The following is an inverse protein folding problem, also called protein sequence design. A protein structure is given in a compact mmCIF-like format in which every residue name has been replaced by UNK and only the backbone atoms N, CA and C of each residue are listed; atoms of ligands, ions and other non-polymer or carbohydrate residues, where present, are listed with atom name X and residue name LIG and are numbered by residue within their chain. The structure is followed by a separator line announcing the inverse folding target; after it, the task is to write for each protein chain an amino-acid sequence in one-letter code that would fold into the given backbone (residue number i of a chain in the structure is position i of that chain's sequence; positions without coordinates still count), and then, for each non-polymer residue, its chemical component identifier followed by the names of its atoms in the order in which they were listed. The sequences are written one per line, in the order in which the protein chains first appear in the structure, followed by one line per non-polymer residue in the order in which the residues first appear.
data_IF_120667863306
#
_entry.id   IF_120667863306
#
_cell.length_a   1.000
_cell.length_b   1.000
_cell.length_c   1.000
_cell.angle_alpha   90.00
_cell.angle_beta   90.00
_cell.angle_gamma   90.00
#
_symmetry.space_group_name_H-M   'P 1'
#
loop_
_entity.id
_entity.type
_entity.pdbx_description
1 polymer ?
#
# COMPACT_ATOMS: atom_id res chain seq x y z
N UNK A 1 25.78 -29.59 -54.34
CA UNK A 1 26.46 -29.16 -55.48
C UNK A 1 26.58 -28.50 -56.65
N UNK A 2 26.63 -27.18 -56.70
CA UNK A 2 27.45 -26.04 -57.31
C UNK A 2 26.77 -24.78 -56.82
N UNK A 3 27.72 -23.91 -56.69
CA UNK A 3 28.15 -22.47 -56.54
C UNK A 3 27.52 -22.03 -57.79
N UNK A 4 26.29 -20.76 -57.74
CA UNK A 4 26.09 -19.45 -58.33
C UNK A 4 26.47 -18.23 -58.26
N UNK A 5 27.81 -18.14 -58.98
CA UNK A 5 28.08 -17.11 -58.94
C UNK A 5 27.46 -15.70 -59.81
N UNK A 6 27.98 -14.58 -58.97
CA UNK A 6 27.05 -13.04 -59.18
C UNK A 6 27.98 -12.71 -60.58
N UNK A 7 26.92 -12.05 -61.53
CA UNK A 7 27.47 -11.02 -62.38
C UNK A 7 26.22 -11.00 -63.22
N UNK A 8 25.35 -10.27 -63.94
CA UNK A 8 24.73 -9.62 -65.10
C UNK A 8 23.39 -8.85 -64.07
N UNK A 9 23.60 -7.85 -64.29
CA UNK A 9 22.33 -6.90 -65.16
C UNK A 9 22.55 -5.39 -64.50
N UNK A 10 23.25 -4.80 -65.18
CA UNK A 10 23.19 -2.99 -64.91
C UNK A 10 21.56 -2.47 -65.34
N UNK A 11 21.12 -1.57 -65.54
CA UNK A 11 19.73 -0.90 -65.34
C UNK A 11 19.70 -0.17 -66.81
N UNK A 12 18.62 -0.61 -67.42
CA UNK A 12 18.25 0.73 -69.03
C UNK A 12 17.61 1.57 -68.33
N UNK A 13 18.95 2.72 -68.72
CA UNK A 13 17.87 4.04 -68.39
C UNK A 13 16.97 4.12 -69.74
N UNK A 14 15.24 4.71 -69.88
CA UNK A 14 14.75 5.27 -70.80
C UNK A 14 14.33 6.76 -70.02
N UNK A 15 14.77 7.82 -71.18
CA UNK A 15 14.62 9.05 -70.21
C UNK A 15 12.86 9.40 -70.73
N UNK A 16 12.26 9.86 -69.66
CA UNK A 16 10.97 10.67 -70.04
C UNK A 16 10.77 11.64 -69.42
N UNK A 17 10.23 12.80 -70.37
CA UNK A 17 9.74 14.26 -70.37
C UNK A 17 9.43 14.73 -69.47
N UNK A 18 9.67 16.26 -69.22
CA UNK A 18 9.67 17.23 -68.52
C UNK A 18 8.57 17.14 -67.02
N UNK A 19 9.14 17.51 -66.24
CA UNK A 19 8.58 18.33 -64.97
C UNK A 19 7.92 19.76 -65.26
N UNK A 20 6.83 19.67 -64.70
CA UNK A 20 6.74 20.46 -63.81
C UNK A 20 5.25 20.83 -62.56
N UNK A 21 5.19 21.52 -61.50
CA UNK A 21 5.16 21.87 -60.63
C UNK A 21 4.64 20.92 -59.28
N UNK A 22 5.54 21.69 -58.28
CA UNK A 22 5.35 21.41 -56.60
C UNK A 22 6.16 20.13 -56.34
N UNK A 23 7.50 20.63 -55.86
CA UNK A 23 8.41 19.81 -55.23
C UNK A 23 7.74 20.03 -53.68
N UNK A 24 7.13 19.31 -53.43
CA UNK A 24 6.62 19.13 -52.33
C UNK A 24 7.90 18.49 -51.84
N UNK A 25 8.95 19.05 -51.02
CA UNK A 25 10.45 18.45 -50.35
C UNK A 25 9.64 17.82 -48.91
N UNK A 26 9.27 16.37 -49.32
CA UNK A 26 9.20 15.61 -48.26
C UNK A 26 10.42 15.88 -47.41
N UNK A 27 9.94 16.51 -45.83
CA UNK A 27 11.12 16.92 -44.79
C UNK A 27 11.35 15.97 -44.40
N UNK A 28 12.83 15.62 -44.60
CA UNK A 28 14.09 14.50 -44.66
C UNK A 28 13.23 13.82 -43.41
N UNK A 29 12.70 12.68 -43.53
CA UNK A 29 12.38 11.96 -42.01
C UNK A 29 13.25 12.04 -40.80
N UNK A 30 12.95 12.71 -39.76
CA UNK A 30 13.83 12.46 -38.28
C UNK A 30 14.17 11.94 -38.27
N UNK A 31 15.56 11.69 -38.05
CA UNK A 31 16.06 10.53 -37.95
C UNK A 31 15.57 9.15 -37.13
N UNK A 32 15.50 10.33 -36.26
CA UNK A 32 14.32 9.82 -34.80
C UNK A 32 13.37 8.92 -35.45
N UNK A 33 12.73 9.60 -35.70
CA UNK A 33 11.35 9.02 -36.19
C UNK A 33 11.62 7.63 -36.51
N UNK A 34 12.39 7.58 -37.64
CA UNK A 34 12.50 6.54 -38.30
C UNK A 34 13.12 5.13 -37.66
N UNK A 35 14.09 5.40 -36.95
CA UNK A 35 14.76 4.66 -35.64
C UNK A 35 13.24 4.20 -34.69
N UNK A 36 12.71 5.26 -34.44
CA UNK A 36 11.04 4.86 -33.13
C UNK A 36 10.63 3.72 -33.68
N UNK A 37 9.97 3.63 -35.10
CA UNK A 37 9.21 3.25 -35.75
C UNK A 37 9.54 1.66 -36.00
N UNK A 38 11.40 1.33 -35.87
CA UNK A 38 11.58 0.25 -36.00
C UNK A 38 11.03 -1.06 -34.61
N UNK A 39 10.91 -0.14 -33.11
CA UNK A 39 10.62 -0.78 -32.39
C UNK A 39 9.30 -1.33 -31.95
N UNK A 40 8.76 -2.67 -31.63
CA UNK A 40 7.87 -3.51 -31.09
C UNK A 40 7.51 -2.80 -29.99
N UNK A 41 6.42 -3.70 -29.46
CA UNK A 41 5.75 -3.23 -28.14
C UNK A 41 6.94 -3.63 -26.80
N UNK A 42 7.88 -4.36 -27.00
CA UNK A 42 8.83 -3.95 -25.91
C UNK A 42 9.44 -2.23 -25.58
N UNK A 43 9.23 -1.40 -26.21
CA UNK A 43 9.74 0.17 -26.06
C UNK A 43 8.22 0.93 -25.47
N UNK A 44 7.11 0.12 -25.33
CA UNK A 44 5.92 0.27 -24.61
C UNK A 44 5.82 -0.10 -23.24
N UNK A 45 6.70 -1.11 -22.61
CA UNK A 45 6.88 -1.94 -21.85
C UNK A 45 7.70 -1.49 -21.05
N UNK A 46 8.86 -1.18 -21.63
CA UNK A 46 9.96 0.24 -21.24
C UNK A 46 9.29 1.22 -20.32
N UNK A 47 8.90 1.89 -21.37
CA UNK A 47 8.24 2.96 -21.28
C UNK A 47 7.16 3.10 -19.95
N UNK A 48 6.20 2.06 -19.66
CA UNK A 48 5.29 1.88 -18.28
C UNK A 48 6.17 1.56 -17.27
N UNK A 49 7.17 0.67 -17.31
CA UNK A 49 8.36 0.31 -15.86
C UNK A 49 9.04 1.78 -15.66
N UNK A 50 9.27 2.14 -16.43
CA UNK A 50 10.18 3.53 -16.19
C UNK A 50 9.25 4.38 -15.42
N UNK A 51 8.12 4.23 -15.98
CA UNK A 51 7.31 5.12 -15.26
C UNK A 51 6.34 4.89 -14.05
N UNK A 52 6.45 3.36 -13.39
CA UNK A 52 6.42 2.77 -12.14
C UNK A 52 7.55 2.88 -11.51
N UNK A 53 8.80 2.86 -11.49
CA UNK A 53 10.44 3.47 -10.89
C UNK A 53 10.09 4.61 -10.71
N UNK A 54 9.69 5.79 -11.55
CA UNK A 54 9.55 7.17 -11.39
C UNK A 54 8.95 7.29 -10.14
N UNK A 55 7.19 6.70 -10.40
CA UNK A 55 6.14 7.06 -9.47
C UNK A 55 6.60 6.40 -8.22
N UNK A 56 7.21 5.28 -7.95
CA UNK A 56 7.34 4.86 -6.53
C UNK A 56 8.75 5.66 -5.93
N UNK A 57 9.69 6.32 -6.95
CA UNK A 57 10.78 7.20 -6.25
C UNK A 57 10.23 8.48 -5.92
N UNK A 58 9.21 9.07 -6.73
CA UNK A 58 8.88 9.83 -6.39
C UNK A 58 8.03 9.86 -4.83
N UNK A 59 6.89 9.20 -5.36
CA UNK A 59 5.84 9.29 -4.14
C UNK A 59 6.30 8.53 -2.76
N UNK A 60 7.35 7.75 -2.27
CA UNK A 60 7.99 7.22 -1.06
C UNK A 60 9.05 7.79 -0.92
N UNK A 61 10.04 8.26 -2.15
CA UNK A 61 11.08 8.97 -1.83
C UNK A 61 11.44 10.38 -1.12
N UNK A 62 10.72 11.50 -2.55
CA UNK A 62 10.26 12.86 -2.55
C UNK A 62 9.18 13.21 -1.29
N UNK A 63 8.41 12.20 -1.59
CA UNK A 63 7.15 12.35 -0.50
C UNK A 63 7.30 12.08 1.34
N UNK A 64 7.96 10.87 1.19
CA UNK A 64 8.39 10.74 2.21
C UNK A 64 9.25 11.72 2.75
N UNK A 65 10.32 12.08 1.98
CA UNK A 65 11.18 13.02 2.98
C UNK A 65 10.20 14.39 3.55
N UNK A 66 9.30 14.99 1.95
CA UNK A 66 8.81 16.20 2.80
C UNK A 66 7.48 15.63 3.68
N UNK A 67 7.08 14.65 3.97
CA UNK A 67 5.94 13.58 5.26
C UNK A 67 7.10 14.17 6.44
N UNK A 68 7.94 13.72 6.36
CA UNK A 68 9.18 13.90 7.94
C UNK A 68 9.27 14.90 7.96
N UNK A 69 10.17 15.45 7.51
CA UNK A 69 10.53 16.93 7.43
C UNK A 69 9.60 18.23 7.57
N UNK A 70 7.85 17.87 7.48
CA UNK A 70 6.72 18.76 7.62
C UNK A 70 6.76 17.98 9.11
N UNK A 71 6.42 16.96 9.42
CA UNK A 71 6.43 16.36 10.94
C UNK A 71 7.05 16.71 12.00
N UNK A 72 8.60 17.05 11.49
CA UNK A 72 9.59 17.34 12.97
C UNK A 72 9.37 18.93 12.71
N UNK A 73 8.47 19.81 11.66
CA UNK A 73 8.59 21.13 11.95
C UNK A 73 7.42 21.30 12.61
N UNK A 74 6.43 20.68 12.22
CA UNK A 74 4.81 20.19 13.01
C UNK A 74 4.72 20.69 14.34
N UNK A 75 6.18 20.01 15.41
CA UNK A 75 6.29 19.35 17.15
C UNK A 75 5.45 19.22 18.00
N UNK A 76 3.68 19.55 17.61
CA UNK A 76 2.80 19.31 18.30
C UNK A 76 1.49 18.63 17.44
N UNK A 77 1.34 19.08 16.60
CA UNK A 77 0.32 18.86 15.51
C UNK A 77 0.45 18.03 14.41
N UNK A 78 -0.93 17.32 13.47
CA UNK A 78 -0.68 16.68 12.56
C UNK A 78 0.04 17.54 11.63
N UNK A 79 1.05 17.03 10.31
CA UNK A 79 1.17 18.30 9.43
C UNK A 79 -0.22 18.71 8.18
N UNK A 80 -0.30 19.65 8.21
CA UNK A 80 -1.16 20.54 7.33
C UNK A 80 -1.18 19.38 5.60
N UNK A 81 -2.11 18.75 5.62
CA UNK A 81 -1.67 17.62 4.26
C UNK A 81 -1.75 18.44 3.33
N UNK A 82 -2.37 19.77 3.44
CA UNK A 82 -2.55 20.92 1.74
C UNK A 82 -1.41 20.97 1.48
N UNK A 83 -0.63 21.50 2.71
CA UNK A 83 0.86 21.78 2.34
C UNK A 83 1.87 20.92 1.97
N UNK A 84 1.78 19.61 2.62
CA UNK A 84 2.70 18.76 2.33
C UNK A 84 2.29 18.13 0.68
N UNK A 85 1.16 18.04 0.30
CA UNK A 85 0.76 17.66 -0.79
C UNK A 85 1.07 18.51 -2.12
N UNK A 86 1.01 19.76 -1.75
CA UNK A 86 1.24 21.14 -2.94
C UNK A 86 2.50 21.27 -2.52
N UNK A 87 3.73 20.71 -1.77
CA UNK A 87 4.53 20.48 -1.96
C UNK A 87 5.13 20.01 -2.55
N UNK A 88 4.67 18.54 -2.39
CA UNK A 88 5.20 17.10 -3.34
C UNK A 88 4.70 17.41 -4.90
N UNK A 89 3.30 18.01 -5.21
CA UNK A 89 3.25 18.75 -6.09
C UNK A 89 4.08 19.18 -7.09
N UNK A 90 4.73 20.24 -6.39
CA UNK A 90 5.65 21.19 -6.93
C UNK A 90 6.62 20.71 -7.30
N UNK A 91 7.41 19.30 -6.12
CA UNK A 91 8.76 18.96 -6.31
C UNK A 91 8.46 18.14 -7.55
N UNK A 92 7.80 17.23 -7.55
CA UNK A 92 7.50 16.36 -8.72
C UNK A 92 7.88 16.55 -10.07
N UNK A 93 6.90 17.79 -10.17
CA UNK A 93 6.47 18.76 -11.75
C UNK A 93 8.01 19.50 -12.07
N UNK A 94 9.05 20.02 -10.80
CA UNK A 94 9.85 19.80 -10.94
C UNK A 94 11.01 19.04 -11.44
N UNK A 95 10.98 17.90 -10.67
CA UNK A 95 11.30 16.83 -11.35
C UNK A 95 11.29 16.19 -12.62
N UNK A 96 10.14 16.06 -12.67
CA UNK A 96 10.11 15.76 -14.75
C UNK A 96 10.56 17.00 -15.59
N UNK A 97 10.36 18.22 -15.55
CA UNK A 97 10.67 19.64 -16.11
C UNK A 97 12.39 19.57 -16.21
N UNK A 98 13.01 19.67 -14.81
CA UNK A 98 14.22 19.74 -14.78
C UNK A 98 15.10 18.54 -15.66
N UNK A 99 14.98 17.38 -15.60
CA UNK A 99 15.50 15.97 -15.74
C UNK A 99 15.20 15.75 -17.30
N UNK A 100 14.10 15.49 -17.79
CA UNK A 100 13.40 15.51 -19.56
C UNK A 100 14.27 17.08 -19.94
N UNK A 101 14.41 17.83 -19.61
CA UNK A 101 14.46 18.94 -20.33
C UNK A 101 15.95 19.08 -20.61
N UNK A 102 16.68 19.03 -19.27
CA UNK A 102 18.50 18.78 -19.31
C UNK A 102 18.88 17.72 -20.21
N UNK A 103 18.40 16.54 -19.79
CA UNK A 103 19.31 15.22 -20.08
C UNK A 103 18.39 14.43 -21.43
N UNK A 104 17.01 14.69 -20.88
CA UNK A 104 16.58 13.58 -21.93
C UNK A 104 16.28 12.48 -20.97
N UNK A 105 16.66 12.52 -19.89
CA UNK A 105 16.43 10.85 -18.67
C UNK A 105 15.63 11.48 -17.66
N UNK A 106 14.76 10.55 -17.26
CA UNK A 106 14.35 10.45 -15.38
C UNK A 106 14.98 9.44 -15.13
N UNK A 107 14.54 9.30 -13.43
CA UNK A 107 15.47 8.23 -13.01
C UNK A 107 15.00 6.64 -13.50
N UNK A 108 13.81 6.61 -13.79
CA UNK A 108 13.24 5.40 -14.29
C UNK A 108 13.47 5.20 -15.58
N UNK A 109 13.77 6.30 -16.67
CA UNK A 109 14.32 5.94 -18.14
C UNK A 109 15.81 5.77 -18.17
N UNK A 110 16.56 5.93 -17.08
CA UNK A 110 17.64 6.16 -17.05
C UNK A 110 18.32 4.23 -16.44
N UNK A 111 17.68 3.96 -15.39
CA UNK A 111 17.48 2.30 -15.60
C UNK A 111 17.23 1.45 -16.28
N UNK A 112 16.17 1.75 -17.52
CA UNK A 112 15.93 0.78 -17.94
C UNK A 112 16.45 1.54 -19.61
N UNK A 113 17.53 2.32 -19.81
CA UNK A 113 18.38 2.57 -20.75
C UNK A 113 17.62 2.93 -21.65
N UNK A 114 16.54 4.01 -21.44
CA UNK A 114 15.82 4.80 -22.81
C UNK A 114 15.66 6.25 -22.66
N UNK A 115 15.74 6.79 -23.36
CA UNK A 115 15.94 8.39 -23.45
C UNK A 115 15.46 9.08 -24.25
N UNK A 116 14.62 10.00 -24.04
CA UNK A 116 13.92 10.66 -24.82
C UNK A 116 15.06 11.95 -25.46
N UNK A 117 14.72 12.17 -26.83
CA UNK A 117 15.29 12.57 -27.80
C UNK A 117 14.49 13.80 -28.90
N UNK A 118 14.99 14.36 -29.47
CA UNK A 118 14.54 15.41 -30.53
C UNK A 118 14.60 14.50 -31.51
N UNK A 119 13.81 15.28 -32.90
CA UNK A 119 14.33 14.35 -34.33
C UNK A 119 15.86 14.19 -34.65
N UNK A 120 16.64 14.72 -33.97
CA UNK A 120 18.34 14.91 -34.22
C UNK A 120 19.12 14.05 -33.45
N UNK A 121 18.09 13.60 -32.27
CA UNK A 121 19.16 12.91 -31.12
C UNK A 121 19.55 13.04 -30.19
N UNK A 122 19.93 14.73 -30.06
CA UNK A 122 19.77 15.51 -29.02
C UNK A 122 18.84 15.18 -27.66
N UNK A 123 19.30 16.13 -26.16
CA UNK A 123 18.93 16.78 -25.14
C UNK A 123 17.34 17.11 -26.12
N UNK A 124 16.03 17.07 -25.28
CA UNK A 124 14.74 17.91 -25.52
C UNK A 124 14.62 19.34 -25.43
N UNK A 125 15.75 19.77 -24.56
CA UNK A 125 15.66 21.24 -24.07
C UNK A 125 14.23 21.71 -22.88
N UNK A 126 14.41 22.57 -22.80
CA UNK A 126 13.30 22.75 -21.25
C UNK A 126 11.88 22.91 -21.56
N UNK A 127 11.83 23.89 -23.09
CA UNK A 127 10.47 24.33 -23.46
C UNK A 127 9.63 22.93 -23.70
N UNK A 128 10.34 21.70 -24.54
CA UNK A 128 9.70 20.61 -25.14
C UNK A 128 9.72 19.83 -23.87
N UNK A 129 10.63 19.74 -23.03
CA UNK A 129 10.00 19.17 -22.08
C UNK A 129 8.58 19.66 -20.71
N UNK A 130 8.87 21.20 -21.12
CA UNK A 130 7.29 21.81 -20.06
C UNK A 130 6.15 21.22 -20.89
N UNK A 131 6.43 21.20 -22.28
CA UNK A 131 5.10 20.97 -23.15
C UNK A 131 4.45 19.07 -23.06
N UNK A 132 5.89 18.34 -22.80
CA UNK A 132 5.47 17.11 -22.31
C UNK A 132 5.08 16.80 -21.18
N UNK A 133 5.73 17.66 -19.45
CA UNK A 133 5.08 17.67 -18.46
C UNK A 133 4.22 18.26 -18.32
N UNK A 134 3.11 19.04 -18.61
CA UNK A 134 1.77 19.70 -19.13
C UNK A 134 0.93 18.85 -19.20
N UNK A 135 0.94 17.77 -20.40
CA UNK A 135 0.57 17.22 -21.28
C UNK A 135 0.33 15.97 -20.51
N UNK A 136 1.13 15.33 -19.61
CA UNK A 136 1.57 14.02 -19.09
C UNK A 136 0.21 14.42 -17.78
N UNK A 137 -0.25 15.79 -17.52
CA UNK A 137 -0.82 16.11 -16.14
C UNK A 137 -2.70 15.54 -16.60
N UNK A 138 -2.96 15.19 -17.70
CA UNK A 138 -3.95 14.96 -18.86
C UNK A 138 -3.65 13.10 -18.98
N UNK A 139 -2.74 12.88 -20.12
CA UNK A 139 -2.48 11.54 -20.48
C UNK A 139 -1.56 10.68 -19.53
N UNK A 140 -1.49 11.35 -18.80
CA UNK A 140 -0.85 10.35 -16.95
C UNK A 140 -1.99 10.98 -15.94
N UNK A 141 -2.87 11.16 -15.71
CA UNK A 141 -3.26 11.45 -14.48
C UNK A 141 -4.02 9.74 -14.19
N UNK A 142 -3.30 9.38 -12.49
CA UNK A 142 -3.80 8.47 -11.99
C UNK A 142 -5.10 8.44 -12.11
N UNK A 143 -6.05 9.25 -12.24
CA UNK A 143 -7.61 9.27 -11.73
C UNK A 143 -8.23 8.51 -13.13
N UNK A 144 -7.24 8.17 -14.39
CA UNK A 144 -7.31 7.92 -15.55
C UNK A 144 -6.80 6.45 -16.09
N UNK A 145 -7.43 5.32 -14.80
CA UNK A 145 -6.65 4.49 -15.50
C UNK A 145 -5.49 4.00 -15.77
N UNK A 146 -4.45 4.93 -14.86
CA UNK A 146 -3.41 4.25 -14.54
C UNK A 146 -2.23 4.86 -16.06
N UNK A 147 -2.61 5.37 -16.57
CA UNK A 147 -1.70 5.64 -18.07
C UNK A 147 -2.07 4.56 -19.05
N UNK A 148 -3.28 4.32 -19.47
CA UNK A 148 -3.41 3.36 -20.16
C UNK A 148 -3.89 3.76 -21.49
N UNK A 149 -4.37 5.63 -21.51
CA UNK A 149 -4.36 6.42 -22.49
C UNK A 149 -3.06 6.65 -23.37
N UNK A 150 -1.78 6.82 -22.26
CA UNK A 150 -0.57 6.97 -23.21
C UNK A 150 -0.28 6.12 -23.52
N UNK A 151 -0.68 4.44 -23.25
CA UNK A 151 -0.01 3.22 -23.91
C UNK A 151 -1.14 3.02 -24.89
N UNK A 152 -2.46 3.29 -25.24
CA UNK A 152 -3.03 3.11 -26.25
C UNK A 152 -2.59 4.28 -27.26
N UNK A 153 -1.92 4.91 -26.87
CA UNK A 153 -1.33 5.72 -28.61
C UNK A 153 0.15 5.43 -28.86
N UNK A 154 0.86 5.05 -27.42
CA UNK A 154 2.11 4.11 -27.63
C UNK A 154 1.89 3.09 -29.20
N UNK A 155 0.69 2.47 -28.82
CA UNK A 155 0.90 1.23 -29.49
C UNK A 155 -0.04 1.73 -31.08
N UNK A 156 -0.76 2.36 -30.76
CA UNK A 156 -1.92 2.76 -32.27
C UNK A 156 -0.77 3.79 -32.95
N UNK A 157 0.28 4.44 -32.36
CA UNK A 157 0.82 5.55 -33.12
C UNK A 157 2.22 4.57 -33.88
N UNK A 158 1.84 4.60 -35.36
CA UNK A 158 3.34 4.08 -36.10
C UNK A 158 5.18 5.06 -35.66
N UNK A 159 4.96 5.97 -35.25
CA UNK A 159 5.95 7.03 -34.61
C UNK A 159 6.20 6.36 -32.60
N UNK A 160 5.57 5.03 -32.20
CA UNK A 160 5.32 4.78 -30.77
C UNK A 160 5.26 5.57 -30.18
N UNK A 161 5.05 7.10 -30.44
CA UNK A 161 4.52 8.65 -29.57
C UNK A 161 3.24 8.24 -28.50
N UNK A 162 3.39 8.90 -27.24
CA UNK A 162 2.15 9.51 -26.36
C UNK A 162 2.00 11.02 -27.08
N UNK A 163 0.96 11.55 -26.83
CA UNK A 163 -0.15 12.64 -26.71
C UNK A 163 1.44 13.87 -26.28
N UNK A 164 2.09 13.91 -25.29
CA UNK A 164 2.84 14.56 -25.30
C UNK A 164 4.25 14.66 -26.00
N UNK A 165 4.72 13.49 -26.21
CA UNK A 165 5.79 13.35 -27.26
C UNK A 165 5.59 13.87 -28.53
N UNK A 166 4.52 13.46 -29.24
CA UNK A 166 3.75 14.51 -30.50
C UNK A 166 3.74 15.70 -30.85
N UNK A 167 3.06 16.56 -29.45
CA UNK A 167 3.13 17.68 -29.28
C UNK A 167 4.68 18.40 -28.76
N UNK A 168 5.41 17.64 -28.24
CA UNK A 168 6.69 18.22 -28.19
C UNK A 168 7.64 18.63 -29.78
N UNK A 169 7.56 17.17 -30.78
CA UNK A 169 7.77 16.23 -31.49
C UNK A 169 8.82 15.83 -30.93
N UNK A 170 9.47 15.24 -29.99
CA UNK A 170 10.38 14.12 -29.30
C UNK A 170 10.00 13.00 -29.72
N UNK A 171 11.18 11.96 -29.25
CA UNK A 171 11.09 10.27 -29.83
C UNK A 171 12.04 10.06 -28.08
N UNK A 172 11.17 8.68 -28.25
CA UNK A 172 12.07 7.60 -26.84
C UNK A 172 12.30 6.45 -27.69
N UNK A 173 14.10 6.61 -27.11
CA UNK A 173 14.99 5.53 -28.21
C UNK A 173 15.45 4.80 -27.32
N UNK A 174 16.34 3.40 -27.32
CA UNK A 174 17.00 2.83 -26.74
C UNK A 174 18.81 3.56 -26.77
N UNK A 175 18.62 4.01 -25.54
CA UNK A 175 20.27 4.24 -25.43
C UNK A 175 21.56 3.36 -26.08
N UNK A 176 21.67 2.05 -26.09
CA UNK A 176 22.30 1.33 -26.98
C UNK A 176 22.23 1.76 -28.44
N UNK A 177 21.05 2.74 -29.27
CA UNK A 177 21.21 2.67 -30.46
C UNK A 177 21.56 4.26 -30.64
N UNK A 178 20.78 4.95 -29.43
CA UNK A 178 21.75 6.57 -29.77
C UNK A 178 23.55 6.28 -29.69
N UNK A 179 24.31 5.83 -28.95
CA UNK A 179 25.99 5.23 -28.91
C UNK A 179 26.69 5.36 -30.18
N UNK A 180 25.54 5.17 -31.38
CA UNK A 180 26.13 5.03 -32.65
C UNK A 180 26.34 6.73 -32.63
N UNK A 181 25.82 7.28 -32.39
CA UNK A 181 25.81 8.81 -32.74
C UNK A 181 26.71 9.69 -31.87
N UNK A 182 27.46 9.24 -31.23
CA UNK A 182 28.68 9.69 -30.27
C UNK A 182 27.71 10.74 -28.92
N UNK A 183 28.55 10.29 -28.36
CA UNK A 183 28.08 10.76 -26.77
C UNK A 183 29.04 11.56 -25.58
N UNK A 184 29.49 12.27 -25.03
CA UNK A 184 29.98 12.74 -23.81
C UNK A 184 29.16 11.79 -22.64
N UNK A 185 30.68 11.91 -21.04
CA UNK A 185 30.22 10.79 -20.48
C UNK A 185 29.63 11.18 -19.43
N UNK A 186 28.24 10.83 -18.96
CA UNK A 186 27.34 10.93 -17.87
C UNK A 186 27.58 10.32 -16.48
N UNK A 187 28.93 10.26 -16.11
CA UNK A 187 29.13 9.46 -15.08
C UNK A 187 28.74 10.11 -13.54
N UNK A 188 29.07 11.71 -13.20
CA UNK A 188 28.62 12.28 -12.14
C UNK A 188 27.40 12.10 -11.75
N UNK A 189 26.04 12.40 -12.76
CA UNK A 189 25.15 11.77 -12.80
C UNK A 189 24.08 10.35 -12.49
N UNK A 190 25.07 9.54 -12.96
CA UNK A 190 24.83 8.12 -12.53
C UNK A 190 24.75 8.27 -11.05
N UNK A 191 26.03 8.50 -10.19
CA UNK A 191 26.01 8.20 -8.85
C UNK A 191 24.68 8.98 -8.11
N UNK A 192 24.82 10.00 -8.25
CA UNK A 192 23.64 10.91 -8.21
C UNK A 192 22.18 10.30 -8.17
N UNK A 193 22.02 9.65 -8.81
CA UNK A 193 21.08 8.93 -9.37
C UNK A 193 20.48 7.91 -8.34
N UNK A 194 21.92 7.01 -8.11
CA UNK A 194 21.57 5.84 -7.22
C UNK A 194 21.45 6.18 -6.17
N UNK A 195 22.57 7.04 -5.41
CA UNK A 195 22.00 7.88 -4.02
C UNK A 195 20.81 8.49 -3.69
N UNK A 196 20.29 9.22 -4.42
CA UNK A 196 18.92 9.39 -3.98
C UNK A 196 17.63 8.35 -4.41
N UNK A 197 18.27 6.98 -5.11
CA UNK A 197 17.33 6.29 -5.24
C UNK A 197 17.19 5.44 -4.05
N UNK A 198 18.30 5.33 -3.22
CA UNK A 198 19.18 4.73 -2.14
C UNK A 198 17.96 5.18 -0.67
N UNK A 199 18.27 7.01 -1.04
CA UNK A 199 17.35 7.54 0.49
C UNK A 199 16.43 7.78 0.07
N UNK A 200 15.61 7.23 -1.09
CA UNK A 200 14.16 7.24 -1.47
C UNK A 200 13.53 6.06 -0.98
N UNK A 201 14.14 4.44 -1.20
CA UNK A 201 14.01 3.57 -0.47
C UNK A 201 14.45 2.99 1.16
N UNK A 202 14.91 3.98 1.36
CA UNK A 202 14.93 4.12 2.87
C UNK A 202 14.00 4.70 3.54
N UNK A 203 13.53 6.18 2.99
CA UNK A 203 12.45 6.76 3.46
C UNK A 203 10.73 6.02 3.52
N UNK A 204 11.08 5.12 1.98
CA UNK A 204 9.69 4.57 1.55
C UNK A 204 9.59 3.34 2.69
N UNK A 205 10.46 2.51 3.51
CA UNK A 205 10.21 1.95 4.53
C UNK A 205 10.15 2.39 5.62
N UNK A 206 10.40 3.85 5.95
CA UNK A 206 9.88 4.67 7.05
C UNK A 206 8.72 4.81 7.12
N UNK A 207 8.22 5.08 6.14
CA UNK A 207 6.75 5.87 5.93
C UNK A 207 5.50 4.28 6.20
N UNK A 208 6.27 3.02 4.40
CA UNK A 208 5.12 2.21 5.31
C UNK A 208 5.17 1.41 6.73
N UNK A 209 6.26 1.72 7.26
CA UNK A 209 5.85 1.44 8.80
C UNK A 209 5.24 2.03 9.41
N UNK A 210 5.43 3.52 9.00
CA UNK A 210 4.59 4.26 10.45
C UNK A 210 2.94 4.50 9.75
N UNK A 211 2.68 3.86 8.68
CA UNK A 211 1.07 3.25 8.32
C UNK A 211 0.83 2.31 9.11
N UNK A 212 1.62 1.43 8.81
CA UNK A 212 1.47 -0.24 9.53
C UNK A 212 1.22 0.48 11.24
N UNK A 213 1.60 0.98 11.63
CA UNK A 213 2.00 1.25 12.86
C UNK A 213 0.47 1.76 13.39
N UNK A 214 -0.12 2.45 12.53
CA UNK A 214 -1.34 3.55 12.41
C UNK A 214 -2.46 2.59 12.24
N UNK A 215 -2.45 1.98 11.36
CA UNK A 215 -3.56 0.53 10.99
C UNK A 215 -3.12 -0.25 12.52
N UNK A 216 -2.11 -0.46 12.52
CA UNK A 216 -2.03 -1.82 13.80
C UNK A 216 -2.35 -1.05 15.42
N UNK A 217 -3.02 -0.02 15.58
CA UNK A 217 -3.10 0.45 16.47
C UNK A 217 -4.31 0.01 17.32
N UNK A 218 -4.38 -0.83 18.43
CA UNK A 218 -5.28 -1.23 19.65
C UNK A 218 -6.55 -0.70 19.62
N UNK A 219 -7.78 -0.75 19.61
CA UNK A 219 -8.92 -0.23 19.80
C UNK A 219 -9.34 -0.75 21.05
N UNK A 220 -10.01 0.49 21.86
CA UNK A 220 -11.01 0.15 22.85
C UNK A 220 -12.05 0.26 22.73
N UNK A 221 -12.82 -0.99 23.05
CA UNK A 221 -14.13 -1.67 23.24
C UNK A 221 -14.71 -1.17 24.27
N UNK A 222 -15.91 -0.42 24.59
CA UNK A 222 -16.15 -0.39 26.21
C UNK A 222 -17.70 -0.56 26.01
N UNK A 223 -17.94 -0.80 27.10
CA UNK A 223 -19.61 -1.39 27.50
C UNK A 223 -20.58 -0.86 27.05
N UNK A 224 -21.86 -0.97 26.74
CA UNK A 224 -23.35 -0.29 26.65
C UNK A 224 -23.50 1.15 27.38
N UNK A 225 -22.94 1.03 28.46
CA UNK A 225 -23.38 1.85 29.48
C UNK A 225 -21.66 2.78 29.75
N UNK A 226 -20.86 2.47 29.52
CA UNK A 226 -19.27 3.49 29.24
C UNK A 226 -18.29 3.02 30.31
N UNK A 227 -18.87 2.19 31.42
CA UNK A 227 -18.43 1.90 32.73
C UNK A 227 -17.39 0.87 32.54
N UNK A 228 -16.69 0.09 31.56
CA UNK A 228 -16.25 -0.91 31.10
C UNK A 228 -15.42 -1.09 30.09
N UNK A 229 -14.44 -1.62 30.12
CA UNK A 229 -13.70 -1.83 28.49
C UNK A 229 -12.34 -2.19 28.30
N UNK A 230 -12.17 -3.40 27.19
CA UNK A 230 -10.91 -4.02 26.75
C UNK A 230 -10.45 -3.18 25.77
N UNK A 231 -9.24 -3.60 25.57
CA UNK A 231 -8.22 -3.15 24.44
C UNK A 231 -8.31 -4.85 23.08
N UNK A 232 -8.68 -4.51 22.31
CA UNK A 232 -8.35 -6.06 21.11
C UNK A 232 -7.32 -5.02 20.01
N UNK A 233 -6.50 -6.26 20.00
CA UNK A 233 -5.93 -5.16 18.07
C UNK A 233 -6.70 -4.88 17.22
N UNK A 234 -6.46 -4.23 16.10
CA UNK A 234 -7.21 -3.38 14.93
C UNK A 234 -7.76 -4.71 13.95
N UNK A 235 -7.64 -6.02 14.24
CA UNK A 235 -8.44 -7.43 13.58
C UNK A 235 -9.41 -7.62 14.17
N UNK A 236 -10.12 -7.00 15.22
CA UNK A 236 -10.84 -7.33 16.09
C UNK A 236 -12.36 -6.04 16.00
N UNK A 237 -13.21 -6.76 16.09
CA UNK A 237 -14.47 -6.03 15.37
C UNK A 237 -15.98 -5.79 16.18
N UNK A 238 -16.18 -5.36 16.41
CA UNK A 238 -17.45 -5.59 17.55
C UNK A 238 -19.11 -5.81 16.76
N UNK A 239 -19.67 -6.94 17.52
CA UNK A 239 -20.64 -7.57 16.45
C UNK A 239 -20.91 -7.99 18.02
N UNK A 240 -22.57 -7.28 18.34
CA UNK A 240 -23.79 -7.20 19.25
C UNK A 240 -24.76 -8.57 19.09
N UNK A 241 -24.67 -9.04 17.86
CA UNK A 241 -25.66 -10.36 17.15
C UNK A 241 -25.44 -11.16 18.00
N UNK A 242 -24.54 -11.46 18.59
CA UNK A 242 -23.63 -12.71 18.84
C UNK A 242 -24.33 -13.11 20.25
N UNK A 243 -24.90 -12.59 21.33
CA UNK A 243 -25.14 -12.29 22.75
C UNK A 243 -25.80 -11.06 22.91
N UNK A 244 -27.11 -11.23 22.71
CA UNK A 244 -28.25 -9.85 23.08
C UNK A 244 -27.31 -9.31 25.02
N UNK A 245 -27.13 -10.02 25.90
CA UNK A 245 -27.10 -10.00 27.31
C UNK A 245 -25.84 -9.55 27.50
N UNK A 246 -24.90 -9.56 26.30
CA UNK A 246 -23.11 -9.02 26.12
C UNK A 246 -22.83 -7.70 26.06
N UNK A 247 -22.66 -7.02 27.44
CA UNK A 247 -21.81 -5.69 27.47
C UNK A 247 -20.91 -5.01 26.57
N UNK A 248 -20.22 -6.06 26.14
CA UNK A 248 -19.16 -5.97 24.86
C UNK A 248 -19.25 -7.24 24.17
N UNK A 249 -19.26 -6.98 23.36
CA UNK A 249 -19.12 -8.32 22.15
C UNK A 249 -18.15 -8.18 21.15
N UNK A 250 -17.05 -8.91 21.36
CA UNK A 250 -15.95 -8.79 19.94
C UNK A 250 -15.56 -9.99 19.24
N UNK A 251 -15.41 -9.51 17.73
CA UNK A 251 -14.75 -10.67 16.89
C UNK A 251 -13.50 -10.71 16.44
N UNK A 252 -13.11 -11.54 15.66
CA UNK A 252 -11.76 -11.31 14.48
C UNK A 252 -12.56 -12.77 13.27
N UNK A 253 -12.98 -12.48 12.50
CA UNK A 253 -13.99 -12.72 11.56
C UNK A 253 -12.91 -13.92 10.59
N UNK A 254 -11.29 -13.73 10.64
CA UNK A 254 -10.22 -14.05 9.89
C UNK A 254 -9.97 -14.82 10.86
N UNK A 255 -9.54 -14.72 11.66
CA UNK A 255 -9.15 -15.87 12.67
C UNK A 255 -10.15 -16.88 13.40
N UNK A 256 -11.51 -16.90 13.73
CA UNK A 256 -12.52 -17.35 14.06
C UNK A 256 -12.16 -17.23 15.56
N UNK A 257 -12.17 -16.30 16.00
CA UNK A 257 -12.34 -16.07 17.61
C UNK A 257 -12.84 -15.13 17.72
N UNK A 258 -13.31 -15.12 19.40
CA UNK A 258 -14.41 -14.53 19.73
C UNK A 258 -14.46 -14.09 21.25
N UNK A 259 -15.02 -12.76 21.99
CA UNK A 259 -14.91 -12.89 23.26
C UNK A 259 -15.99 -11.57 23.33
N UNK A 260 -16.67 -12.01 24.54
CA UNK A 260 -17.73 -11.09 25.34
C UNK A 260 -17.12 -11.35 26.35
N UNK A 261 -17.96 -9.81 26.82
CA UNK A 261 -17.97 -9.42 28.73
C UNK A 261 -19.22 -9.41 28.76
N UNK A 262 -19.47 -10.07 30.18
CA UNK A 262 -20.84 -9.53 30.71
C UNK A 262 -20.42 -9.25 32.03
N UNK A 263 -21.25 -8.33 32.55
CA UNK A 263 -21.30 -7.89 33.82
C UNK A 263 -22.37 -7.93 34.87
N UNK A 264 -22.34 -8.12 35.92
CA UNK A 264 -23.40 -8.43 36.79
C UNK A 264 -23.44 -7.51 38.23
N UNK A 265 -24.44 -6.60 38.45
CA UNK A 265 -23.96 -5.89 39.92
C UNK A 265 -23.89 -6.54 40.94
N UNK A 266 -23.22 -6.74 42.00
CA UNK A 266 -23.07 -7.12 42.78
C UNK A 266 -24.43 -6.84 44.15
N UNK A 267 -25.14 -5.98 44.01
CA UNK A 267 -26.43 -5.98 44.45
C UNK A 267 -27.29 -7.21 44.10
N UNK A 268 -27.39 -7.68 43.37
CA UNK A 268 -28.07 -8.46 42.36
C UNK A 268 -27.64 -9.99 43.04
N UNK A 269 -27.06 -10.35 44.02
CA UNK A 269 -26.39 -11.31 44.34
C UNK A 269 -26.56 -10.90 46.06
N UNK A 270 -26.30 -12.15 46.95
CA UNK A 270 -26.37 -12.22 48.79
C UNK A 270 -25.35 -11.48 48.74
N UNK A 271 -25.14 -10.45 50.33
CA UNK A 271 -23.65 -9.82 50.21
C UNK A 271 -22.78 -10.98 50.61
N UNK A 272 -23.03 -12.38 51.08
CA UNK A 272 -21.84 -13.48 51.34
C UNK A 272 -21.44 -13.95 50.30
N UNK A 273 -21.80 -13.70 48.93
CA UNK A 273 -21.45 -14.43 47.61
C UNK A 273 -19.71 -13.69 47.39
N UNK A 274 -19.17 -14.76 46.83
CA UNK A 274 -17.62 -15.36 47.05
C UNK A 274 -17.50 -15.36 45.59
N UNK A 275 -16.31 -14.85 44.93
CA UNK A 275 -15.67 -15.17 43.53
C UNK A 275 -15.89 -16.27 43.30
N UNK A 276 -15.24 -17.47 44.47
CA UNK A 276 -15.28 -18.43 44.16
C UNK A 276 -16.64 -19.10 43.47
N UNK A 277 -18.05 -19.04 44.01
CA UNK A 277 -18.94 -19.29 44.22
C UNK A 277 -19.75 -18.71 42.82
N UNK A 278 -19.55 -17.38 42.65
CA UNK A 278 -19.89 -16.94 41.25
C UNK A 278 -19.21 -17.83 39.79
N UNK A 279 -17.59 -18.24 40.19
CA UNK A 279 -17.00 -18.72 39.27
C UNK A 279 -17.60 -20.08 39.11
N UNK A 280 -18.48 -20.94 40.11
CA UNK A 280 -19.10 -21.75 39.51
C UNK A 280 -20.59 -21.73 38.96
N UNK A 281 -20.97 -20.87 39.29
CA UNK A 281 -22.28 -20.19 38.65
C UNK A 281 -22.58 -20.33 37.18
N UNK A 282 -20.71 -19.34 36.84
CA UNK A 282 -20.68 -19.27 35.34
C UNK A 282 -20.28 -20.75 34.61
N UNK A 283 -19.41 -21.39 35.34
CA UNK A 283 -18.78 -22.83 34.70
C UNK A 283 -19.92 -23.39 34.38
N UNK A 284 -21.17 -23.67 35.80
CA UNK A 284 -21.99 -24.96 35.16
C UNK A 284 -22.99 -24.05 34.45
N UNK A 285 -23.56 -22.36 34.61
CA UNK A 285 -24.24 -22.44 32.92
C UNK A 285 -23.39 -22.59 31.68
N UNK A 286 -22.39 -22.65 31.29
CA UNK A 286 -21.81 -22.80 30.07
C UNK A 286 -21.18 -24.38 30.09
N UNK A 287 -21.42 -25.10 31.02
CA UNK A 287 -21.01 -26.57 30.54
C UNK A 287 -23.08 -27.04 30.50
N UNK A 288 -23.50 -26.42 30.85
CA UNK A 288 -24.98 -26.48 30.73
C UNK A 288 -25.28 -26.67 28.91
N UNK A 289 -24.46 -25.31 28.29
CA UNK A 289 -24.82 -25.45 26.77
C UNK A 289 -23.83 -26.22 26.19
N UNK A 290 -23.12 -27.00 26.88
CA UNK A 290 -22.28 -27.89 26.07
C UNK A 290 -22.61 -29.07 25.91
N UNK A 291 -22.01 -30.06 24.63
CA UNK A 291 -22.30 -31.29 24.58
C UNK A 291 -20.24 -32.18 24.96
N UNK A 292 -20.71 -32.84 25.85
CA UNK A 292 -19.53 -33.73 26.10
C UNK A 292 -18.05 -32.59 27.66
N UNK A 293 -18.98 -31.67 27.98
CA UNK A 293 -17.89 -30.85 28.56
C UNK A 293 -16.39 -31.50 29.42
N UNK A 294 -15.68 -30.97 29.16
CA UNK A 294 -14.63 -31.16 29.68
C UNK A 294 -13.79 -29.65 30.37
N UNK A 295 -13.69 -29.97 31.96
CA UNK A 295 -13.01 -28.80 32.71
C UNK A 295 -11.82 -28.49 32.67
N UNK A 296 -11.20 -27.53 32.53
CA UNK A 296 -9.51 -27.80 32.84
C UNK A 296 -9.11 -27.50 34.26
N UNK A 297 -7.69 -26.97 34.50
CA UNK A 297 -7.38 -26.31 35.79
C UNK A 297 -8.16 -24.92 35.88
N UNK A 298 -8.29 -24.79 36.88
CA UNK A 298 -8.87 -23.28 37.63
C UNK A 298 -7.37 -22.56 38.48
N UNK A 299 -7.25 -21.21 37.41
CA UNK A 299 -5.96 -20.42 38.61
C UNK A 299 -6.72 -19.17 38.96
N UNK A 300 -6.05 -18.88 40.00
CA UNK A 300 -6.53 -17.68 40.40
C UNK A 300 -5.41 -16.73 39.70
N UNK A 301 -5.80 -15.64 39.53
CA UNK A 301 -4.92 -14.29 38.72
C UNK A 301 -5.27 -13.30 39.22
N UNK A 302 -4.67 -11.99 38.73
CA UNK A 302 -4.91 -10.76 38.89
C UNK A 302 -5.29 -9.65 37.53
N UNK A 303 -6.37 -9.01 37.31
CA UNK A 303 -6.55 -8.38 35.77
C UNK A 303 -6.50 -7.46 36.28
N UNK A 304 -5.52 -6.57 35.87
CA UNK A 304 -5.26 -5.03 36.68
C UNK A 304 -5.59 -4.57 37.97
N UNK A 305 -5.12 -5.09 38.73
CA UNK A 305 -5.30 -5.34 40.08
C UNK A 305 -7.15 -5.69 40.18
N UNK A 306 -7.72 -6.29 39.90
CA UNK A 306 -8.76 -6.71 40.25
C UNK A 306 -8.40 -8.29 40.79
N UNK A 307 -8.98 -8.98 41.44
CA UNK A 307 -8.57 -10.32 41.65
C UNK A 307 -9.82 -11.06 41.07
N UNK A 308 -9.56 -12.19 40.23
CA UNK A 308 -9.92 -13.28 39.41
C UNK A 308 -9.45 -15.25 39.18
N UNK A 309 -10.88 -15.22 38.44
CA UNK A 309 -10.29 -16.77 38.54
C UNK A 309 -10.70 -17.18 36.90
N UNK A 310 -9.06 -17.81 36.45
CA UNK A 310 -9.32 -18.08 34.97
C UNK A 310 -9.49 -19.66 35.56
N UNK A 311 -10.31 -20.41 34.08
CA UNK A 311 -10.47 -21.97 33.87
C UNK A 311 -10.50 -21.77 32.12
N UNK A 312 -10.56 -22.92 32.04
CA UNK A 312 -10.90 -23.92 30.72
C UNK A 312 -12.19 -24.43 30.68
N UNK A 313 -12.66 -24.51 29.78
CA UNK A 313 -13.63 -25.61 29.20
C UNK A 313 -13.78 -26.11 28.12
N UNK A 314 -13.44 -27.12 27.44
CA UNK A 314 -13.80 -27.63 26.24
C UNK A 314 -14.98 -28.23 25.98
N UNK A 315 -15.36 -28.13 24.91
CA UNK A 315 -17.37 -28.93 24.66
C UNK A 315 -17.29 -28.78 23.19
N UNK A 316 -18.56 -29.25 22.71
CA UNK A 316 -19.19 -29.03 21.41
C UNK A 316 -20.33 -28.63 21.18
N UNK A 317 -20.10 -27.41 20.51
CA UNK A 317 -21.60 -26.56 19.87
C UNK A 317 -21.91 -27.05 18.14
N UNK A 318 -23.27 -27.22 18.40
CA UNK A 318 -23.15 -27.88 17.16
C UNK A 318 -22.23 -28.94 16.04
N UNK A 319 -21.36 -29.85 16.58
CA UNK A 319 -20.37 -31.09 16.65
C UNK A 319 -19.47 -30.55 16.21
N UNK A 320 -19.32 -29.06 16.52
CA UNK A 320 -17.86 -28.53 16.72
C UNK A 320 -17.25 -28.48 17.89
N UNK A 321 -15.82 -28.78 17.98
CA UNK A 321 -15.00 -28.69 19.13
C UNK A 321 -14.70 -27.49 19.26
N UNK A 322 -15.29 -26.70 20.56
CA UNK A 322 -14.79 -25.51 20.59
C UNK A 322 -13.91 -25.16 22.36
N UNK A 323 -13.33 -24.44 22.52
CA UNK A 323 -12.38 -24.31 23.70
C UNK A 323 -12.85 -23.06 24.24
N UNK A 324 -13.11 -22.53 25.36
CA UNK A 324 -13.20 -21.93 26.22
C UNK A 324 -12.62 -21.21 27.20
N UNK A 325 -11.41 -19.83 27.14
CA UNK A 325 -11.12 -19.61 28.39
C UNK A 325 -12.16 -18.28 28.46
N UNK A 326 -12.62 -18.75 30.16
CA UNK A 326 -13.35 -17.98 30.88
C UNK A 326 -12.71 -17.38 31.89
N UNK A 327 -12.64 -15.99 32.63
CA UNK A 327 -12.03 -15.43 33.42
C UNK A 327 -13.73 -14.99 34.26
N UNK A 328 -13.50 -15.18 35.55
CA UNK A 328 -14.66 -14.32 36.49
C UNK A 328 -13.27 -13.31 37.04
N UNK A 329 -14.10 -12.28 37.23
CA UNK A 329 -13.54 -10.73 37.49
C UNK A 329 -14.40 -10.51 38.59
N UNK A 330 -13.88 -9.87 40.38
CA UNK A 330 -14.60 -9.04 41.24
C UNK A 330 -13.95 -7.50 41.09
N UNK A 331 -14.74 -6.51 40.53
CA UNK A 331 -14.97 -5.49 41.12
C UNK A 331 -15.03 -5.04 42.39
N UNK A 332 -15.12 -3.75 42.84
CA UNK A 332 -16.13 -3.42 43.97
C UNK A 332 -17.74 -3.17 43.47
N UNK A 333 -17.72 -3.07 42.45
CA UNK A 333 -19.79 -2.62 42.00
C UNK A 333 -19.85 -3.66 41.28
N UNK A 334 -19.28 -4.93 41.09
CA UNK A 334 -19.65 -5.82 39.79
C UNK A 334 -19.16 -6.95 40.02
N UNK A 335 -19.51 -8.08 39.39
CA UNK A 335 -19.00 -9.55 39.42
C UNK A 335 -18.92 -9.45 37.37
N UNK A 336 -17.86 -9.71 36.99
CA UNK A 336 -17.72 -9.68 35.13
C UNK A 336 -17.31 -11.19 34.95
N UNK A 337 -17.63 -11.86 33.65
CA UNK A 337 -17.14 -12.45 32.87
C UNK A 337 -16.79 -12.25 32.01
N UNK A 338 -15.44 -12.35 31.48
CA UNK A 338 -14.70 -12.27 30.26
C UNK A 338 -14.15 -13.93 29.65
N UNK A 339 -15.74 -14.17 28.43
CA UNK A 339 -15.66 -15.16 27.77
C UNK A 339 -14.87 -15.46 26.51
N UNK A 340 -13.81 -15.80 26.03
CA UNK A 340 -13.09 -15.98 24.99
C UNK A 340 -13.15 -17.48 24.35
N UNK A 341 -13.61 -17.24 22.84
CA UNK A 341 -13.71 -18.58 22.48
C UNK A 341 -13.18 -18.94 21.26
N UNK A 342 -12.68 -20.44 20.83
CA UNK A 342 -12.28 -20.58 19.44
C UNK A 342 -12.40 -21.90 19.22
N UNK A 343 -12.24 -22.27 18.08
CA UNK A 343 -12.25 -24.25 17.49
C UNK A 343 -10.83 -24.17 18.43
N UNK A 344 -11.13 -25.76 19.55
CA UNK A 344 -10.47 -26.39 20.48
C UNK A 344 -9.17 -26.90 19.58
N UNK A 345 -8.80 -26.91 18.02
CA UNK A 345 -7.31 -27.72 16.82
C UNK A 345 -6.78 -25.60 17.04
N UNK A 346 -7.36 -24.65 16.98
CA UNK A 346 -6.51 -23.26 17.48
C UNK A 346 -6.37 -22.86 18.59
N UNK A 347 -6.83 -22.81 19.63
CA UNK A 347 -6.59 -22.44 20.76
C UNK A 347 -5.22 -21.89 21.17
N UNK A 348 -4.23 -23.17 21.01
CA UNK A 348 -2.79 -23.57 21.42
C UNK A 348 -2.00 -22.00 20.75
N UNK A 349 -2.95 -21.68 19.67
CA UNK A 349 -2.25 -20.32 19.09
C UNK A 349 -3.16 -19.01 19.32
N UNK A 350 -4.11 -19.33 19.80
CA UNK A 350 -5.08 -18.06 20.18
C UNK A 350 -4.64 -17.90 21.40
N UNK A 351 -4.28 -18.48 22.44
CA UNK A 351 -4.74 -18.14 23.87
C UNK A 351 -3.76 -16.85 24.43
N UNK A 352 -2.68 -17.12 24.07
CA UNK A 352 -1.30 -15.86 24.47
C UNK A 352 -2.36 -14.39 23.48
N UNK A 353 -3.11 -14.15 22.88
CA UNK A 353 -3.80 -12.69 22.02
C UNK A 353 -5.10 -12.82 23.48
N UNK A 354 -5.99 -13.99 23.34
CA UNK A 354 -7.24 -13.72 24.10
C UNK A 354 -6.38 -13.65 25.44
N UNK A 355 -5.58 -13.92 26.04
CA UNK A 355 -5.22 -13.70 27.80
C UNK A 355 -4.94 -12.06 27.73
N UNK A 356 -4.02 -11.51 26.39
CA UNK A 356 -4.05 -10.22 26.32
C UNK A 356 -4.92 -9.41 26.49
N UNK A 357 -6.51 -9.85 25.71
CA UNK A 357 -7.67 -8.90 25.62
C UNK A 357 -8.03 -8.92 26.89
N UNK A 358 -8.03 -9.81 27.33
CA UNK A 358 -8.66 -10.20 29.06
C UNK A 358 -8.18 -9.33 29.66
N UNK A 359 -6.60 -9.25 30.12
CA UNK A 359 -5.53 -9.11 30.62
C UNK A 359 -5.72 -6.97 30.74
N UNK A 360 -6.38 -6.78 29.23
CA UNK A 360 -6.78 -5.37 29.09
C UNK A 360 -8.05 -4.88 30.03
N UNK A 361 -8.77 -5.64 30.73
CA UNK A 361 -10.28 -5.35 31.26
C UNK A 361 -9.84 -4.24 32.16
N UNK A 362 -10.67 -3.37 32.02
CA UNK A 362 -10.74 -2.35 32.79
C UNK A 362 -11.90 -1.57 33.44
N UNK A 363 -12.05 -1.28 34.90
CA UNK A 363 -13.36 0.11 34.80
C UNK A 363 -12.84 1.27 34.28
N UNK A 364 -13.72 1.92 33.79
CA UNK A 364 -13.71 3.26 32.56
C UNK A 364 -14.09 4.13 33.93
N UNK A 365 -12.81 5.06 34.35
CA UNK A 365 -13.51 6.29 35.39
C UNK A 365 -13.59 7.46 34.74
N UNK A 366 -14.85 7.15 33.83
CA UNK A 366 -15.38 8.69 33.22
C UNK A 366 -15.80 9.41 34.34
N UNK A 367 -14.27 10.52 34.33
CA UNK A 367 -14.75 12.00 35.46
C UNK A 367 -16.13 12.55 34.66
N UNK A 368 -16.75 12.39 35.36
CA UNK A 368 -17.98 13.23 35.48
C UNK A 368 -17.33 15.10 35.04
N UNK A 369 -17.26 15.50 33.61
CA UNK A 369 -16.87 16.57 33.44
C UNK A 369 -18.03 17.44 34.17
#
# INVERSE_FOLDING_TARGET
MEEHDLTKNQPTVVPGEYATHGSYRRPEPDKMAVLSGTYGVSIFFRRWAAWMIDFILIVFGYGGLVYFAAKKVAVAESPNIVMVVGIFLIGSFCYYLLLEGLTGYTLGKFLLRIQVVNGEGRSPGIVKSLIRTLIQLVDMNPLLFWGLPAGICVLATPKKQRLGDMAANTYVVKVRDLRAVGRKKTGIFAGAIILMTIISAILAVSLISSLITQITKPEVFVSKDDQFGVTAPWSWSRDDTMNEEADISIKNEFTERYLIVLSEPKSDFDSSMTLQEYKQIVQDHIESGLKIPQSGSASDIVVNGYPAIEFTLKGEVEDVPIMYNVTTIETPSHYHQVLAWTYASRYGRAEKELSKIRDSFREMNIKTE
#
